data_IF_251603717356
#
_entry.id   IF_251603717356
#
_cell.length_a   1.000
_cell.length_b   1.000
_cell.length_c   1.000
_cell.angle_alpha   90.00
_cell.angle_beta   90.00
_cell.angle_gamma   90.00
#
_symmetry.space_group_name_H-M   'P 1'
#
loop_
_entity.id
_entity.type
_entity.pdbx_description
1 polymer ?
#
# COMPACT_ATOMS: atom_id res chain seq x y z
N UNK A 1 2.91 8.22 -22.40
CA UNK A 1 2.28 6.97 -23.23
C UNK A 1 2.08 5.84 -21.69
N UNK A 2 0.27 5.70 -22.17
CA UNK A 2 -0.12 4.68 -20.57
C UNK A 2 0.66 3.66 -19.85
N UNK A 3 0.44 3.87 -18.76
CA UNK A 3 1.91 2.57 -17.94
C UNK A 3 0.91 1.58 -17.27
N UNK A 4 1.19 0.28 -17.79
CA UNK A 4 -0.05 -1.09 -17.17
C UNK A 4 0.49 -1.80 -16.28
N UNK A 5 -0.25 -1.83 -14.81
CA UNK A 5 0.43 -2.52 -14.25
C UNK A 5 -0.31 -3.51 -14.27
N UNK A 6 0.39 -4.83 -14.38
CA UNK A 6 -0.36 -6.31 -14.58
C UNK A 6 0.36 -7.43 -13.54
N UNK A 7 -0.18 -8.42 -13.30
CA UNK A 7 0.04 -9.38 -12.44
C UNK A 7 -0.49 -10.39 -12.45
N UNK A 8 0.44 -11.30 -12.51
CA UNK A 8 0.12 -12.92 -13.01
C UNK A 8 -0.08 -13.59 -11.80
N UNK A 9 -1.51 -14.09 -12.27
CA UNK A 9 -2.48 -14.59 -10.78
C UNK A 9 -1.72 -16.14 -10.42
N UNK A 10 -0.94 -17.05 -11.14
CA UNK A 10 -0.50 -18.03 -10.85
C UNK A 10 1.01 -17.95 -9.93
N UNK A 11 1.80 -17.19 -10.19
CA UNK A 11 3.03 -16.53 -10.15
C UNK A 11 3.35 -15.56 -9.35
N UNK A 12 2.24 -14.88 -9.06
CA UNK A 12 2.81 -13.33 -8.36
C UNK A 12 3.56 -12.79 -9.03
N UNK A 13 3.98 -12.85 -10.13
CA UNK A 13 4.75 -11.96 -10.91
C UNK A 13 4.12 -11.02 -11.77
N UNK A 14 4.99 -9.56 -11.50
CA UNK A 14 4.43 -7.96 -11.99
C UNK A 14 5.10 -7.66 -12.79
N UNK A 15 4.60 -7.28 -13.94
CA UNK A 15 5.32 -6.33 -14.98
C UNK A 15 4.44 -4.81 -15.16
N UNK A 16 5.11 -4.38 -16.00
CA UNK A 16 4.65 -2.73 -16.34
C UNK A 16 4.86 -2.56 -18.03
N UNK A 17 4.06 -2.44 -18.28
CA UNK A 17 3.70 -2.15 -20.13
C UNK A 17 3.58 -0.57 -20.57
N UNK A 18 4.59 0.11 -21.13
CA UNK A 18 4.20 1.39 -22.05
C UNK A 18 3.69 0.71 -23.00
N UNK A 19 2.30 0.97 -23.18
CA UNK A 19 1.79 0.66 -24.90
C UNK A 19 0.13 1.36 -24.81
N UNK A 20 0.07 1.17 -26.22
CA UNK A 20 -1.91 1.63 -26.56
C UNK A 20 -2.26 1.11 -25.72
N UNK A 21 -3.64 1.68 -25.43
CA UNK A 21 -4.35 0.81 -25.04
C UNK A 21 -5.56 -0.42 -25.84
N UNK A 22 -5.32 -0.23 -27.29
CA UNK A 22 -5.69 -1.33 -28.27
C UNK A 22 -4.50 -2.42 -28.16
N UNK A 23 -3.42 -2.31 -27.82
CA UNK A 23 -2.16 -2.89 -27.77
C UNK A 23 -2.22 -3.76 -26.50
N UNK A 24 -2.73 -3.28 -25.26
CA UNK A 24 -3.19 -3.97 -24.06
C UNK A 24 -4.25 -4.70 -24.23
N UNK A 25 -5.28 -4.30 -24.35
CA UNK A 25 -6.54 -4.88 -24.91
C UNK A 25 -5.88 -6.56 -25.23
N UNK A 26 -5.80 -6.28 -26.47
CA UNK A 26 -5.17 -7.67 -27.41
C UNK A 26 -3.93 -8.39 -26.46
N UNK A 27 -2.96 -7.93 -25.55
CA UNK A 27 -2.05 -8.95 -24.96
C UNK A 27 -3.13 -9.48 -23.53
N UNK A 28 -4.00 -8.67 -23.04
CA UNK A 28 -4.99 -9.29 -21.90
C UNK A 28 -5.52 -10.23 -22.73
N UNK A 29 -6.33 -9.96 -23.75
CA UNK A 29 -7.23 -11.45 -24.43
C UNK A 29 -5.94 -12.64 -24.49
N UNK A 30 -4.92 -12.60 -25.17
CA UNK A 30 -3.99 -13.37 -25.54
C UNK A 30 -3.49 -13.71 -23.95
N UNK A 31 -3.48 -13.28 -22.75
CA UNK A 31 -2.78 -13.42 -21.46
C UNK A 31 -4.06 -13.73 -20.60
N UNK A 32 -4.88 -14.64 -20.22
CA UNK A 32 -6.09 -14.38 -19.28
C UNK A 32 -5.33 -14.74 -18.14
N UNK A 33 -4.40 -15.02 -17.79
CA UNK A 33 -3.58 -15.85 -16.25
C UNK A 33 -3.13 -14.31 -15.67
N UNK A 34 -2.77 -13.40 -16.21
CA UNK A 34 -2.70 -12.00 -16.03
C UNK A 34 -3.14 -11.03 -15.79
N UNK A 35 -3.65 -10.60 -14.28
CA UNK A 35 -4.89 -9.32 -13.95
C UNK A 35 -3.81 -8.03 -14.24
N UNK A 36 -5.09 -7.17 -14.16
CA UNK A 36 -4.53 -5.92 -13.82
C UNK A 36 -4.34 -6.12 -12.35
N UNK A 37 -3.01 -5.04 -11.93
CA UNK A 37 -2.53 -5.08 -10.70
C UNK A 37 -3.46 -3.98 -9.97
N UNK A 38 -4.05 -3.67 -9.23
CA UNK A 38 -5.20 -2.75 -8.57
C UNK A 38 -4.43 -2.36 -7.30
N UNK A 39 -3.00 -3.21 -6.99
CA UNK A 39 -2.06 -2.93 -5.83
C UNK A 39 -1.24 -1.93 -6.24
N UNK A 40 -1.06 -2.04 -7.33
CA UNK A 40 0.08 -0.78 -7.85
C UNK A 40 -0.22 0.79 -7.57
N UNK A 41 -0.21 1.62 -7.09
CA UNK A 41 -0.16 2.56 -6.35
C UNK A 41 -1.21 2.77 -5.13
N UNK A 42 -2.21 1.99 -4.46
CA UNK A 42 -3.10 1.69 -3.11
C UNK A 42 -2.44 2.14 -1.86
N UNK A 43 -0.88 1.74 -1.79
CA UNK A 43 0.06 2.16 -0.50
C UNK A 43 1.31 2.50 -0.72
N UNK A 44 1.33 3.44 -1.20
CA UNK A 44 2.46 3.96 -1.23
C UNK A 44 2.63 5.58 -1.17
N UNK A 45 0.96 6.10 -0.75
CA UNK A 45 1.04 7.37 0.02
C UNK A 45 0.74 7.75 1.10
N UNK A 46 1.28 6.80 2.11
CA UNK A 46 0.96 7.11 3.14
C UNK A 46 1.71 8.79 3.33
N UNK A 47 0.47 9.62 3.50
CA UNK A 47 1.12 11.44 3.70
C UNK A 47 1.77 11.30 5.07
N UNK A 48 3.01 11.49 4.78
CA UNK A 48 3.80 11.53 6.04
C UNK A 48 3.48 10.27 7.50
N UNK A 49 4.44 10.90 8.13
CA UNK A 49 4.32 10.19 9.42
C UNK A 49 2.74 10.58 10.33
N UNK A 50 2.01 9.95 10.57
CA UNK A 50 0.83 10.76 10.73
C UNK A 50 1.27 11.50 12.06
N UNK A 51 1.26 12.72 12.16
CA UNK A 51 1.55 13.16 13.24
C UNK A 51 0.34 12.96 14.44
N UNK A 52 0.87 12.49 15.69
CA UNK A 52 0.19 11.97 16.51
C UNK A 52 -0.12 13.61 17.42
N UNK A 53 -1.78 13.57 17.51
CA UNK A 53 -1.97 14.87 18.51
C UNK A 53 -1.53 14.79 19.77
N UNK A 54 -0.84 15.63 19.98
CA UNK A 54 -0.59 16.28 21.53
C UNK A 54 -1.28 15.22 22.35
N UNK A 55 -2.65 15.76 22.50
CA UNK A 55 -3.83 15.25 23.68
C UNK A 55 -3.70 13.84 23.58
N UNK A 56 -3.20 13.07 22.55
CA UNK A 56 -3.01 11.47 22.45
C UNK A 56 -1.64 11.03 23.43
N UNK A 57 -0.90 11.82 23.11
CA UNK A 57 0.63 11.74 23.39
C UNK A 57 0.05 11.70 25.29
N UNK A 58 -0.72 12.87 25.50
CA UNK A 58 -0.90 12.96 27.03
C UNK A 58 -1.26 11.66 27.68
N UNK A 59 -2.69 11.18 26.80
CA UNK A 59 -3.47 10.35 27.54
C UNK A 59 -2.60 8.83 27.24
N UNK A 60 -1.39 8.90 26.97
CA UNK A 60 -0.59 7.36 26.77
C UNK A 60 0.74 7.70 27.57
N UNK A 61 0.73 8.82 27.77
CA UNK A 61 1.93 9.21 28.97
C UNK A 61 1.30 9.19 30.05
N UNK A 62 0.23 9.26 30.37
CA UNK A 62 -0.95 8.50 31.73
C UNK A 62 -1.40 6.97 31.94
N UNK A 63 -1.38 6.72 30.86
CA UNK A 63 -1.62 5.33 30.87
C UNK A 63 -0.34 4.27 31.45
N UNK A 64 0.94 5.15 30.81
CA UNK A 64 2.18 4.80 31.26
C UNK A 64 2.41 4.60 32.67
N UNK A 65 2.66 5.98 33.18
CA UNK A 65 2.42 6.13 34.63
C UNK A 65 1.66 5.23 35.51
N UNK A 66 0.47 5.15 35.33
CA UNK A 66 -0.52 4.03 35.79
C UNK A 66 -0.27 1.99 35.83
N UNK A 67 0.43 2.15 34.38
CA UNK A 67 0.75 1.01 33.65
C UNK A 67 2.49 0.83 33.20
N UNK A 68 3.33 0.74 34.22
CA UNK A 68 4.63 0.85 33.85
C UNK A 68 5.07 -0.40 32.95
N UNK A 69 3.95 -1.86 32.65
CA UNK A 69 4.55 -3.26 32.46
C UNK A 69 3.71 -3.14 30.41
N UNK A 70 2.88 -1.98 30.33
CA UNK A 70 2.39 -1.61 29.19
C UNK A 70 3.57 -0.94 28.43
N UNK A 71 4.21 -1.30 27.58
CA UNK A 71 5.28 -0.65 26.61
C UNK A 71 4.98 -0.21 25.23
N UNK A 72 4.66 1.30 26.23
CA UNK A 72 3.48 2.19 25.40
C UNK A 72 4.54 3.69 24.96
N UNK A 73 5.97 3.25 24.73
CA UNK A 73 6.92 4.17 24.29
C UNK A 73 6.82 4.55 23.11
N UNK A 74 6.50 3.93 22.56
CA UNK A 74 6.36 3.92 20.64
C UNK A 74 5.34 5.55 20.06
N UNK A 75 4.25 5.70 21.85
CA UNK A 75 3.27 6.44 21.32
C UNK A 75 3.21 7.64 22.16
N UNK A 76 4.43 8.08 23.49
CA UNK A 76 4.55 8.94 24.10
C UNK A 76 5.62 9.90 23.43
#
# INVERSE_FOLDING_TARGET
MPIYNVINKETGEKQEFQMSISAYEKWREDNPDWDKDWSAGVAGTTYGLPQQSDGFKEVMSKVQAAHPKANLSRYT
#
